data_IF_507961635544
#
_entry.id   IF_507961635544
#
_cell.length_a   1.000
_cell.length_b   1.000
_cell.length_c   1.000
_cell.angle_alpha   90.00
_cell.angle_beta   90.00
_cell.angle_gamma   90.00
#
_symmetry.space_group_name_H-M   'P 1'
#
loop_
_entity.id
_entity.type
_entity.pdbx_description
1 polymer ?
#
# COMPACT_ATOMS: atom_id res chain seq x y z
N UNK A 1 8.83 -2.19 -15.86
CA UNK A 1 7.81 -1.69 -15.95
C UNK A 1 7.52 -2.10 -14.37
N UNK A 2 6.81 -1.11 -13.64
CA UNK A 2 6.09 -1.43 -12.50
C UNK A 2 4.80 -1.23 -11.93
N UNK A 3 4.15 -2.63 -11.49
CA UNK A 3 2.61 -2.46 -11.28
C UNK A 3 2.06 -1.50 -9.95
N UNK A 4 1.09 -1.09 -9.76
CA UNK A 4 0.50 -0.46 -8.79
C UNK A 4 -0.69 -1.04 -8.56
N UNK A 5 -1.04 -1.91 -6.74
CA UNK A 5 -1.65 -3.06 -6.55
C UNK A 5 -2.94 -2.29 -5.46
N UNK A 6 -4.27 -2.22 -5.42
CA UNK A 6 -4.99 -1.83 -4.16
C UNK A 6 -4.72 -2.64 -3.26
N UNK A 7 -4.90 -1.57 -1.79
CA UNK A 7 -5.17 -2.35 -0.32
C UNK A 7 -5.61 -3.00 -0.31
N UNK A 8 -6.93 -3.63 -1.14
CA UNK A 8 -8.33 -4.13 -0.61
C UNK A 8 -8.20 -5.83 -1.21
N UNK A 9 -7.04 -6.30 -1.12
CA UNK A 9 -7.05 -7.60 -1.29
C UNK A 9 -6.86 -8.62 -0.23
N UNK A 10 -7.60 -9.75 -0.55
CA UNK A 10 -7.40 -10.65 0.57
C UNK A 10 -6.61 -12.16 0.13
N UNK A 11 -5.82 -12.90 0.50
CA UNK A 11 -4.84 -14.05 1.27
C UNK A 11 -4.88 -14.24 -0.40
N UNK A 12 -6.05 -14.90 -1.17
CA UNK A 12 -6.28 -15.48 -2.28
C UNK A 12 -6.26 -14.75 -3.22
N UNK A 13 -6.17 -13.71 -3.11
CA UNK A 13 -6.17 -12.28 -4.33
C UNK A 13 -4.56 -11.81 -4.35
N UNK A 14 -3.99 -12.00 -3.35
CA UNK A 14 -2.56 -11.86 -3.05
C UNK A 14 -1.49 -13.07 -3.77
N UNK A 15 -2.10 -14.43 -3.46
CA UNK A 15 -1.78 -15.53 -4.06
C UNK A 15 -1.86 -15.72 -5.67
N UNK A 16 -3.10 -15.60 -6.10
CA UNK A 16 -3.03 -14.96 -7.26
C UNK A 16 -2.22 -13.69 -8.42
N UNK A 17 -2.44 -13.27 -7.76
CA UNK A 17 -1.73 -12.06 -8.28
C UNK A 17 -0.08 -11.97 -7.84
N UNK A 18 0.70 -12.97 -7.02
CA UNK A 18 1.49 -13.67 -6.81
C UNK A 18 2.44 -14.17 -8.18
N UNK A 19 1.53 -15.49 -8.26
CA UNK A 19 1.77 -16.42 -9.03
C UNK A 19 1.86 -15.77 -10.66
N UNK A 20 1.03 -15.13 -10.72
CA UNK A 20 0.67 -14.15 -12.51
C UNK A 20 2.11 -13.33 -12.44
N UNK A 21 2.77 -12.59 -11.23
CA UNK A 21 3.46 -11.85 -11.28
C UNK A 21 5.02 -12.34 -11.36
N UNK A 22 5.11 -13.31 -10.81
CA UNK A 22 6.55 -14.30 -11.09
C UNK A 22 6.61 -14.46 -12.42
N UNK A 23 5.27 -15.18 -13.16
CA UNK A 23 5.35 -16.14 -14.40
C UNK A 23 5.61 -14.89 -15.39
N UNK A 24 5.51 -13.63 -15.35
CA UNK A 24 5.44 -12.81 -16.30
C UNK A 24 6.94 -11.84 -16.16
N UNK A 25 7.53 -11.94 -15.18
CA UNK A 25 8.75 -11.57 -15.11
C UNK A 25 8.80 -9.63 -14.65
N UNK A 26 7.61 -9.61 -13.91
CA UNK A 26 7.76 -8.06 -13.69
C UNK A 26 9.05 -6.93 -13.03
N UNK A 27 9.30 -5.99 -12.46
CA UNK A 27 10.43 -5.52 -12.43
C UNK A 27 10.48 -4.51 -10.75
N UNK A 28 9.02 -4.87 -10.72
CA UNK A 28 8.64 -4.46 -9.32
C UNK A 28 7.25 -4.09 -9.09
N UNK A 29 7.13 -3.85 -7.98
CA UNK A 29 5.59 -3.46 -7.33
C UNK A 29 5.33 -2.37 -6.32
N UNK A 30 4.30 -1.71 -6.34
CA UNK A 30 4.10 -0.50 -5.71
C UNK A 30 2.39 -0.98 -5.22
N UNK A 31 2.78 -0.69 -3.20
CA UNK A 31 1.80 -1.18 -2.43
C UNK A 31 1.64 -0.07 -1.15
N UNK A 32 0.94 0.69 -1.49
CA UNK A 32 -0.43 0.35 -2.28
C UNK A 32 -1.04 1.89 -3.01
N UNK A 33 -2.18 1.82 -3.76
CA UNK A 33 -2.87 2.55 -4.32
C UNK A 33 -3.77 3.02 -2.80
N UNK A 34 -5.34 4.02 -2.75
CA UNK A 34 -6.05 4.39 -2.05
C UNK A 34 -6.97 3.11 -2.08
N UNK A 35 -7.71 3.43 -0.75
CA UNK A 35 -8.62 1.97 -0.68
C UNK A 35 -10.08 2.30 -0.97
N UNK A 36 -11.14 1.56 -0.82
CA UNK A 36 -12.71 2.32 -0.93
C UNK A 36 -12.71 1.88 0.78
N UNK A 37 -12.86 1.52 1.28
CA UNK A 37 -12.64 1.07 3.06
C UNK A 37 -13.59 2.90 3.06
N UNK A 38 -14.12 2.72 4.17
CA UNK A 38 -14.39 3.88 4.67
C UNK A 38 -14.29 3.99 6.28
N UNK A 39 -13.92 2.83 6.92
CA UNK A 39 -14.17 2.55 8.34
C UNK A 39 -13.20 3.57 8.98
N UNK A 40 -11.93 3.96 8.84
CA UNK A 40 -11.46 4.71 9.03
C UNK A 40 -11.55 6.09 9.13
N UNK A 41 -12.45 6.47 8.47
CA UNK A 41 -12.56 8.29 8.41
C UNK A 41 -14.85 8.35 9.22
N UNK A 42 -14.91 7.00 9.58
CA UNK A 42 -16.52 6.89 9.92
C UNK A 42 -17.14 8.15 10.95
N UNK A 43 -18.02 9.17 10.85
CA UNK A 43 -18.45 10.29 11.48
C UNK A 43 -18.18 11.70 11.06
N UNK A 44 -16.62 11.67 9.65
CA UNK A 44 -16.09 12.73 9.47
C UNK A 44 -16.78 13.56 8.14
N UNK A 45 -16.89 14.58 8.21
CA UNK A 45 -17.84 15.62 7.45
C UNK A 45 -18.34 14.88 5.81
N UNK A 46 -16.83 14.77 5.40
CA UNK A 46 -16.88 13.69 4.10
C UNK A 46 -16.84 12.26 3.97
N UNK A 47 -17.26 11.66 5.08
CA UNK A 47 -16.82 10.18 5.28
C UNK A 47 -18.11 9.48 3.92
N UNK A 48 -18.60 10.41 3.35
CA UNK A 48 -19.69 9.21 2.33
C UNK A 48 -19.38 9.88 1.39
N UNK A 49 -18.16 10.46 0.59
CA UNK A 49 -17.88 10.96 -0.83
C UNK A 49 -17.75 9.55 -1.21
N UNK A 50 -17.89 9.57 -2.60
CA UNK A 50 -16.98 8.64 -3.06
C UNK A 50 -15.72 8.76 -3.71
N UNK A 51 -15.16 7.77 -4.40
CA UNK A 51 -13.26 7.26 -4.45
C UNK A 51 -12.61 6.57 -4.10
N UNK A 52 -11.54 6.91 -3.87
CA UNK A 52 -9.97 6.40 -3.16
C UNK A 52 -10.11 7.07 -1.18
N UNK A 53 -9.79 6.76 -0.59
CA UNK A 53 -9.61 6.91 0.71
C UNK A 53 -7.66 6.69 0.76
N UNK A 54 -6.87 7.66 1.60
CA UNK A 54 -5.71 7.39 1.51
C UNK A 54 -5.14 8.37 2.74
N UNK A 55 -3.91 8.73 3.09
CA UNK A 55 -3.36 9.08 4.11
C UNK A 55 -3.50 8.13 5.54
N UNK A 56 -3.20 8.25 6.62
CA UNK A 56 -2.96 8.27 8.14
C UNK A 56 -4.00 6.79 7.91
N UNK A 57 -5.24 6.98 7.71
CA UNK A 57 -6.50 5.75 7.95
C UNK A 57 -6.29 4.80 6.65
N UNK A 58 -5.29 4.77 5.76
CA UNK A 58 -4.87 3.34 4.93
C UNK A 58 -4.03 2.68 4.92
N UNK A 59 -3.07 2.97 6.36
CA UNK A 59 -1.75 2.05 6.65
C UNK A 59 -1.87 1.32 6.71
N UNK A 60 -3.03 0.95 7.60
CA UNK A 60 -3.05 -0.87 8.10
C UNK A 60 -2.82 -1.59 7.14
N UNK A 61 -3.98 -1.45 6.53
CA UNK A 61 -4.47 -2.20 5.15
C UNK A 61 -2.83 -2.66 4.07
N UNK A 62 -2.38 -1.11 3.87
CA UNK A 62 -0.89 -0.72 3.31
C UNK A 62 -0.44 -1.65 3.63
N UNK A 63 0.02 -1.79 4.93
CA UNK A 63 1.01 -2.40 5.71
C UNK A 63 1.05 -3.86 5.37
N UNK A 64 -0.16 -4.65 5.61
CA UNK A 64 -0.72 -5.94 6.26
C UNK A 64 -0.54 -6.20 4.15
N UNK A 65 -0.94 -5.89 3.14
CA UNK A 65 -0.39 -5.86 1.97
C UNK A 65 0.99 -6.01 1.36
N UNK A 66 1.81 -4.51 1.62
CA UNK A 66 3.26 -4.67 1.91
C UNK A 66 3.98 -6.03 2.23
N UNK A 67 3.46 -6.66 3.54
CA UNK A 67 4.40 -7.42 4.06
C UNK A 67 3.75 -8.90 3.65
N UNK A 68 2.49 -9.06 2.79
CA UNK A 68 1.41 -10.20 2.29
C UNK A 68 2.32 -10.37 0.64
N UNK A 69 2.83 -9.53 0.48
CA UNK A 69 3.06 -9.56 -1.41
C UNK A 69 4.81 -9.51 -1.13
N UNK A 70 5.44 -9.14 -0.10
CA UNK A 70 7.08 -9.50 0.06
C UNK A 70 6.80 -10.57 0.58
N UNK A 71 6.23 -11.48 1.11
CA UNK A 71 6.24 -12.85 1.48
C UNK A 71 6.24 -13.71 0.16
N UNK A 72 5.43 -13.13 -0.83
CA UNK A 72 4.93 -13.57 -1.80
C UNK A 72 5.92 -13.99 -3.07
N UNK A 73 6.74 -12.77 -2.81
CA UNK A 73 8.08 -12.32 -4.15
C UNK A 73 9.41 -11.86 -3.90
N UNK A 74 9.91 -12.47 -2.90
CA UNK A 74 11.03 -12.37 -1.96
C UNK A 74 12.07 -12.08 -3.11
N UNK A 75 12.23 -11.77 -4.95
CA UNK A 75 13.02 -10.97 -5.37
C UNK A 75 12.39 -9.75 -6.14
N UNK A 76 11.23 -9.50 -5.87
CA UNK A 76 11.00 -8.69 -7.07
C UNK A 76 10.88 -7.27 -5.40
N UNK A 77 11.69 -5.82 -5.93
CA UNK A 77 11.78 -5.15 -5.63
C UNK A 77 10.55 -4.37 -5.47
N UNK A 78 9.74 -3.95 -4.02
CA UNK A 78 8.79 -2.91 -3.32
C UNK A 78 8.41 -1.90 -3.07
N UNK A 79 7.93 -0.87 -3.48
CA UNK A 79 7.81 0.02 -3.33
C UNK A 79 6.48 0.38 -2.17
N UNK A 80 6.53 0.87 -0.99
CA UNK A 80 5.45 1.09 0.01
C UNK A 80 5.14 2.24 -0.17
N UNK A 81 3.81 2.42 0.30
CA UNK A 81 2.79 3.85 -0.07
C UNK A 81 1.54 3.85 0.83
N UNK A 82 1.02 4.23 1.26
CA UNK A 82 0.14 4.69 2.06
C UNK A 82 0.03 4.94 3.58
N UNK A 83 -0.21 6.09 4.31
CA UNK A 83 -0.01 6.55 5.36
C UNK A 83 1.16 6.51 6.66
N UNK A 84 2.01 7.08 4.71
CA UNK A 84 3.39 7.90 5.09
C UNK A 84 3.47 9.30 6.02
N UNK A 85 3.63 9.85 6.75
CA UNK A 85 3.48 10.86 7.63
C UNK A 85 4.77 11.30 8.44
N UNK A 86 5.84 10.86 8.57
CA UNK A 86 6.95 10.98 9.29
C UNK A 86 8.03 9.99 8.97
N UNK A 87 9.35 9.92 9.07
CA UNK A 87 10.19 9.37 8.98
C UNK A 87 10.56 7.63 9.76
N UNK A 88 9.69 8.44 11.03
CA UNK A 88 9.57 6.20 11.81
C UNK A 88 8.62 5.75 10.43
N UNK A 89 7.38 6.35 10.27
CA UNK A 89 6.29 5.90 9.43
C UNK A 89 7.15 5.25 8.11
N UNK A 90 7.68 5.95 7.32
CA UNK A 90 8.60 5.45 6.04
C UNK A 90 10.09 4.51 6.59
N UNK A 91 10.43 4.37 7.59
CA UNK A 91 11.12 3.36 8.23
C UNK A 91 10.70 2.22 8.44
N UNK A 92 9.24 1.97 8.94
CA UNK A 92 8.39 1.37 9.56
C UNK A 92 8.14 0.25 7.98
N UNK A 93 7.88 0.96 6.65
CA UNK A 93 7.71 0.45 5.50
C UNK A 93 8.63 -0.22 5.14
N UNK A 94 10.11 -0.11 5.29
CA UNK A 94 11.31 -0.49 4.78
C UNK A 94 11.52 -2.17 6.11
N UNK A 95 11.69 -1.37 7.32
CA UNK A 95 11.20 -2.53 7.91
C UNK A 95 10.55 -3.66 7.12
N UNK A 96 8.90 -3.15 7.08
CA UNK A 96 7.94 -4.13 6.44
C UNK A 96 8.51 -4.61 5.15
N UNK A 97 9.53 -4.85 4.59
CA UNK A 97 10.14 -4.95 3.03
C UNK A 97 10.33 -4.30 2.35
N UNK A 98 9.68 -3.15 1.75
CA UNK A 98 9.72 -2.04 1.00
C UNK A 98 11.21 -1.61 0.58
N UNK A 99 11.71 -1.38 -0.35
CA UNK A 99 13.41 -1.20 -0.87
C UNK A 99 13.04 0.70 -1.04
N UNK A 100 11.81 0.70 -1.39
CA UNK A 100 11.31 2.13 -1.72
C UNK A 100 10.33 3.07 -0.68
N UNK A 101 9.84 4.20 -0.34
CA UNK A 101 8.82 4.56 -0.19
C UNK A 101 8.06 5.83 -1.12
N UNK A 102 6.43 5.76 -1.34
CA UNK A 102 6.44 7.26 -1.93
C UNK A 102 5.15 7.90 -0.86
N UNK A 103 5.85 9.01 -0.66
CA UNK A 103 5.17 9.93 -0.39
C UNK A 103 3.39 10.95 -1.14
N UNK A 104 2.18 11.05 0.00
CA UNK A 104 1.34 11.88 -1.12
C UNK A 104 0.77 12.80 -0.17
N UNK A 105 -0.14 11.92 0.42
CA UNK A 105 -1.40 12.51 1.80
C UNK A 105 -0.05 12.80 2.79
N UNK A 106 0.91 12.58 3.20
CA UNK A 106 1.72 13.20 4.16
C UNK A 106 2.40 14.55 4.12
N UNK A 107 2.55 14.78 2.87
CA UNK A 107 2.94 16.17 2.35
C UNK A 107 2.00 17.25 2.25
N UNK A 108 0.77 16.89 2.02
CA UNK A 108 -0.34 17.96 2.13
C UNK A 108 -0.09 18.23 3.49
N UNK A 109 0.19 17.29 4.33
CA UNK A 109 -0.29 17.64 6.19
C UNK A 109 0.73 18.09 6.77
N UNK A 110 2.05 17.66 6.19
CA UNK A 110 3.10 17.98 6.54
C UNK A 110 3.94 18.66 5.82
N UNK A 111 4.23 19.21 4.39
CA UNK A 111 4.88 19.82 2.82
C UNK A 111 5.26 19.02 2.08
#
# INVERSE_FOLDING_TARGET
MLLKIAPDLDERDMDGMADVLQRRGIDGLICTNTTLARAGVAGAAHAQESGGLSGAPLRASADRVLRGMRARLPQVPVIGVGGIDTGAAAAEKIAAGATLVQLYTGLIYRG
#
